data_IF_118749697327
#
_entry.id   IF_118749697327
#
_cell.length_a   1.000
_cell.length_b   1.000
_cell.length_c   1.000
_cell.angle_alpha   90.00
_cell.angle_beta   90.00
_cell.angle_gamma   90.00
#
_symmetry.space_group_name_H-M   'P 1'
#
loop_
_entity.id
_entity.type
_entity.pdbx_description
1 polymer ?
#
# COMPACT_ATOMS: atom_id res chain seq x y z
N UNK A 1 6.59 12.56 2.50
CA UNK A 1 7.35 12.73 1.08
C UNK A 1 7.34 11.74 0.33
N UNK A 2 7.36 11.77 -1.20
CA UNK A 2 6.74 10.61 -1.78
C UNK A 2 7.77 9.47 -1.99
N UNK A 3 9.00 9.96 -2.16
CA UNK A 3 10.23 8.87 -2.03
C UNK A 3 9.92 7.75 -1.28
N UNK A 4 9.49 8.37 -0.08
CA UNK A 4 9.64 6.83 1.45
C UNK A 4 8.26 5.99 0.89
N UNK A 5 7.23 6.73 0.09
CA UNK A 5 6.13 5.55 0.11
C UNK A 5 6.51 4.88 -1.57
N UNK A 6 7.37 5.34 -1.92
CA UNK A 6 8.17 3.86 -2.82
C UNK A 6 9.37 3.04 -2.64
N UNK A 7 9.90 3.42 -1.64
CA UNK A 7 10.63 3.24 -0.50
C UNK A 7 9.88 1.36 0.20
N UNK A 8 9.03 1.62 0.30
CA UNK A 8 7.82 1.17 1.63
C UNK A 8 6.93 0.23 0.36
N UNK A 9 7.03 0.81 -1.01
CA UNK A 9 6.13 -0.70 -1.67
C UNK A 9 7.61 -1.33 -2.34
N UNK A 10 8.61 -0.74 -2.39
CA UNK A 10 9.60 -1.84 -2.75
C UNK A 10 9.90 -2.96 -1.70
N UNK A 11 10.04 -2.44 -0.32
CA UNK A 11 10.15 -3.41 0.96
C UNK A 11 8.85 -4.16 0.89
N UNK A 12 7.80 -4.25 0.86
CA UNK A 12 6.77 -5.25 0.45
C UNK A 12 6.39 -5.61 -0.65
N UNK A 13 7.09 -5.02 -1.98
CA UNK A 13 7.11 -6.34 -2.68
C UNK A 13 8.65 -7.41 -2.34
N UNK A 14 9.20 -6.96 -1.70
CA UNK A 14 10.58 -7.85 -1.85
C UNK A 14 9.65 -8.63 -0.80
N UNK A 15 9.10 -8.40 0.39
CA UNK A 15 8.79 -9.24 1.30
C UNK A 15 7.32 -10.16 0.82
N UNK A 16 6.84 -9.76 -0.26
CA UNK A 16 5.71 -10.93 -0.97
C UNK A 16 6.76 -11.63 -1.95
N UNK A 17 8.14 -11.15 -2.75
CA UNK A 17 8.48 -12.61 -3.16
C UNK A 17 9.17 -13.51 -2.58
N UNK A 18 9.20 -13.19 -1.24
CA UNK A 18 10.38 -13.95 -0.15
C UNK A 18 9.57 -14.89 -0.04
N UNK A 19 7.98 -14.58 0.48
CA UNK A 19 6.83 -15.57 0.85
C UNK A 19 6.60 -16.21 -0.17
N UNK A 20 6.79 -16.15 -1.88
CA UNK A 20 6.33 -17.06 -2.90
C UNK A 20 7.09 -18.22 -2.51
N UNK A 21 8.63 -17.94 -2.28
CA UNK A 21 9.80 -18.92 -2.40
C UNK A 21 9.82 -19.71 -1.34
N UNK A 22 9.35 -19.15 0.24
CA UNK A 22 9.44 -19.56 1.08
C UNK A 22 7.83 -20.20 1.95
N UNK A 23 7.15 -21.01 1.68
CA UNK A 23 5.88 -22.14 1.31
C UNK A 23 5.69 -22.13 3.28
N UNK A 24 5.99 -21.47 4.18
CA UNK A 24 6.09 -22.20 5.23
C UNK A 24 4.19 -21.32 6.24
N UNK A 25 3.76 -21.76 6.60
CA UNK A 25 2.34 -21.07 7.74
C UNK A 25 3.30 -19.94 8.13
N UNK A 26 4.15 -20.04 9.23
CA UNK A 26 4.86 -19.18 10.14
C UNK A 26 5.36 -17.62 9.21
N UNK A 27 5.84 -18.02 7.79
CA UNK A 27 6.16 -16.82 7.25
C UNK A 27 5.35 -16.06 6.37
N UNK A 28 3.89 -16.34 6.28
CA UNK A 28 2.66 -16.37 5.72
C UNK A 28 2.31 -15.38 6.74
N UNK A 29 1.73 -15.81 7.65
CA UNK A 29 1.51 -14.88 8.93
C UNK A 29 1.76 -13.43 9.03
N UNK A 30 3.16 -13.70 9.21
CA UNK A 30 4.59 -12.67 9.26
C UNK A 30 4.17 -11.62 8.26
N UNK A 31 4.37 -12.46 6.67
CA UNK A 31 4.03 -11.72 6.01
C UNK A 31 2.54 -10.44 5.93
N UNK A 32 1.32 -11.28 6.45
CA UNK A 32 -0.02 -10.44 6.41
C UNK A 32 0.65 -9.73 7.65
N UNK A 33 1.46 -9.26 8.81
CA UNK A 33 0.98 -8.64 9.86
C UNK A 33 2.79 -7.48 9.22
N UNK A 34 3.44 -8.03 8.49
CA UNK A 34 3.97 -7.06 7.64
C UNK A 34 3.38 -5.91 7.21
N UNK A 35 2.86 -6.23 6.09
CA UNK A 35 1.88 -6.10 4.51
C UNK A 35 0.48 -5.21 5.46
N UNK A 36 -0.17 -5.52 6.78
CA UNK A 36 -0.68 -4.39 7.36
C UNK A 36 -0.10 -3.19 7.96
N UNK A 37 0.94 -3.38 8.65
CA UNK A 37 1.81 -2.30 8.86
C UNK A 37 2.00 -1.34 8.03
N UNK A 38 2.67 -1.62 6.81
CA UNK A 38 3.08 -0.47 5.79
C UNK A 38 2.11 -0.02 5.40
N UNK A 39 1.14 -0.85 5.04
CA UNK A 39 -0.78 -0.33 4.61
C UNK A 39 -0.71 0.73 5.48
N UNK A 40 -0.58 0.67 6.81
CA UNK A 40 -1.38 1.73 7.74
C UNK A 40 -0.61 2.45 7.47
N UNK A 41 1.12 2.30 7.65
CA UNK A 41 1.45 3.44 7.41
C UNK A 41 1.59 4.38 6.26
N UNK A 42 1.19 3.61 5.40
CA UNK A 42 0.93 4.65 3.76
C UNK A 42 -0.29 4.90 3.92
N UNK A 43 -1.70 4.86 5.16
CA UNK A 43 -2.33 4.85 4.68
C UNK A 43 -2.43 6.40 5.74
N UNK A 44 -2.30 6.22 7.04
CA UNK A 44 -1.54 7.72 7.94
C UNK A 44 -0.84 8.58 6.91
N UNK A 45 -0.19 8.28 6.36
CA UNK A 45 1.20 9.27 5.60
C UNK A 45 0.14 9.78 4.32
N UNK A 46 -0.96 9.04 3.75
CA UNK A 46 -1.59 9.83 2.90
C UNK A 46 -2.79 10.70 3.46
N UNK A 47 -3.56 10.55 4.59
CA UNK A 47 -4.11 11.57 5.25
C UNK A 47 -3.46 12.22 5.98
N UNK A 48 -2.36 12.24 6.51
CA UNK A 48 -0.97 13.06 7.42
C UNK A 48 -0.55 14.20 6.58
N UNK A 49 -0.06 14.07 4.97
CA UNK A 49 0.19 14.72 3.93
C UNK A 49 -0.54 16.02 4.36
N UNK A 50 0.42 16.97 4.62
CA UNK A 50 -0.20 18.39 5.26
C UNK A 50 -0.73 18.79 3.37
N UNK A 51 -2.32 19.17 3.39
CA UNK A 51 -2.85 20.21 2.74
C UNK A 51 -2.08 21.44 2.38
N UNK A 52 -1.07 21.51 1.99
CA UNK A 52 -0.42 22.50 1.70
C UNK A 52 -1.67 23.37 1.16
N UNK A 53 -2.41 24.42 1.55
CA UNK A 53 -2.87 24.90 1.12
C UNK A 53 -2.25 25.56 -0.26
N UNK A 54 -2.77 25.08 -1.54
CA UNK A 54 -2.32 25.47 -3.11
C UNK A 54 -2.81 27.58 -2.76
N UNK A 55 -2.80 28.03 -2.05
CA UNK A 55 -2.82 28.95 -1.51
C UNK A 55 -1.97 30.10 -2.45
N UNK A 56 -1.78 30.11 -3.93
CA UNK A 56 -1.59 30.54 -4.72
C UNK A 56 -2.01 30.61 -6.02
N UNK A 57 -2.62 29.68 -6.24
CA UNK A 57 -3.07 29.78 -7.73
C UNK A 57 -4.58 29.53 -8.04
N UNK A 58 -5.53 30.56 -7.85
CA UNK A 58 -6.59 30.67 -8.17
C UNK A 58 -7.44 29.82 -9.52
N UNK A 59 -7.54 28.62 -9.66
CA UNK A 59 -7.48 28.16 -10.92
C UNK A 59 -8.72 27.05 -10.47
N UNK A 60 -9.94 27.63 -10.85
CA UNK A 60 -11.37 27.15 -10.52
C UNK A 60 -11.57 25.84 -9.80
N UNK A 61 -12.88 26.03 -9.10
CA UNK A 61 -13.17 25.33 -7.84
C UNK A 61 -13.49 24.04 -8.04
N UNK A 62 -14.10 23.63 -9.83
CA UNK A 62 -14.37 22.63 -10.25
C UNK A 62 -13.32 21.30 -9.90
N UNK A 63 -12.29 21.42 -10.33
CA UNK A 63 -11.33 20.40 -10.47
C UNK A 63 -10.23 20.76 -8.91
N UNK A 64 -10.07 19.88 -8.42
CA UNK A 64 -9.27 19.56 -7.19
C UNK A 64 -8.05 18.84 -7.66
N UNK A 65 -7.08 19.71 -8.82
CA UNK A 65 -5.52 18.42 -8.91
C UNK A 65 -4.99 18.14 -7.87
N UNK A 66 -4.87 16.98 -8.18
CA UNK A 66 -4.58 16.14 -7.28
C UNK A 66 -2.89 16.14 -7.72
N UNK A 67 -1.79 16.97 -6.48
CA UNK A 67 -0.41 17.18 -6.61
C UNK A 67 0.42 15.74 -7.18
N UNK A 68 0.69 15.73 -8.14
CA UNK A 68 1.48 14.42 -8.36
C UNK A 68 2.35 13.78 -7.36
N UNK A 69 2.36 14.14 -6.56
CA UNK A 69 3.34 13.89 -5.21
C UNK A 69 2.30 13.07 -4.03
N UNK A 70 1.22 13.61 -4.20
CA UNK A 70 -0.09 13.22 -3.31
C UNK A 70 -0.75 12.08 -4.25
N UNK A 71 -0.76 12.20 -5.65
CA UNK A 71 -1.41 11.12 -6.31
C UNK A 71 -0.23 10.19 -6.00
N UNK A 72 0.85 10.22 -5.96
CA UNK A 72 1.56 8.72 -5.94
C UNK A 72 1.81 8.23 -4.29
N UNK A 73 0.94 8.82 -3.30
CA UNK A 73 0.83 8.16 -2.01
C UNK A 73 -0.32 7.71 -2.22
N UNK A 74 -1.23 8.54 -2.50
CA UNK A 74 -2.44 7.74 -2.78
C UNK A 74 -2.62 6.14 -3.62
N UNK A 75 -2.00 6.43 -4.59
CA UNK A 75 -1.80 5.47 -5.49
C UNK A 75 -1.02 4.12 -4.83
N UNK A 76 -0.22 4.13 -4.24
CA UNK A 76 0.99 3.60 -3.36
C UNK A 76 -0.25 2.88 -2.36
N UNK A 77 -1.01 3.34 -1.16
CA UNK A 77 -1.76 3.42 -0.35
C UNK A 77 -3.12 2.12 -0.63
N UNK A 78 -3.27 2.67 -1.79
CA UNK A 78 -4.69 1.56 -2.71
C UNK A 78 -4.22 0.41 -3.02
N UNK A 79 -2.72 0.52 -4.15
CA UNK A 79 -2.01 -0.37 -4.13
C UNK A 79 -1.78 -1.60 -3.12
N UNK A 80 -1.06 -1.15 -1.92
CA UNK A 80 -1.15 -1.74 -1.09
C UNK A 80 -2.22 -2.53 -0.22
N UNK A 81 -3.18 -1.54 -0.12
CA UNK A 81 -4.51 -2.37 0.12
C UNK A 81 -5.35 -3.07 -0.08
N UNK A 82 -5.20 -3.53 -1.58
CA UNK A 82 -5.31 -4.27 -2.32
C UNK A 82 -4.89 -5.45 -2.33
N UNK A 83 -3.50 -5.45 -2.49
CA UNK A 83 -2.19 -6.42 -2.10
C UNK A 83 -2.58 -7.33 -0.62
N UNK A 84 -3.37 -6.45 0.64
CA UNK A 84 -3.30 -6.61 1.88
C UNK A 84 -5.24 -7.30 1.93
N UNK A 85 -5.92 -6.92 0.84
CA UNK A 85 -7.36 -7.35 1.03
C UNK A 85 -7.37 -8.85 0.42
N UNK A 86 -6.35 -9.11 -0.86
CA UNK A 86 -5.80 -10.42 -1.03
C UNK A 86 -5.62 -10.97 -0.51
N UNK A 87 -4.58 -10.73 0.62
CA UNK A 87 -3.64 -11.88 1.70
C UNK A 87 -5.11 -12.02 2.62
N UNK A 88 -5.81 -11.40 2.99
CA UNK A 88 -7.17 -11.85 4.14
C UNK A 88 -7.84 -12.99 3.21
N UNK A 89 -8.01 -12.78 1.90
CA UNK A 89 -8.53 -13.57 1.07
C UNK A 89 -8.51 -14.83 0.98
N UNK A 90 -7.08 -14.81 0.92
CA UNK A 90 -6.35 -16.18 0.63
C UNK A 90 -5.97 -16.83 2.13
N UNK A 91 -6.07 -15.82 3.22
CA UNK A 91 -5.70 -16.59 5.01
C UNK A 91 -7.00 -17.00 4.67
N UNK A 92 -8.52 -16.65 4.38
CA UNK A 92 -9.34 -17.50 5.02
C UNK A 92 -9.83 -18.36 4.27
N UNK A 93 -8.61 -18.83 3.03
CA UNK A 93 -9.30 -19.97 1.94
C UNK A 93 -10.46 -20.34 1.10
N UNK A 94 -10.51 -18.54 0.75
CA UNK A 94 -11.82 -18.27 -0.14
C UNK A 94 -11.20 -17.64 -1.62
N UNK A 95 -9.82 -17.89 -1.54
CA UNK A 95 -9.00 -17.23 -2.69
C UNK A 95 -7.77 -17.46 -3.41
N UNK A 96 -7.10 -17.81 -4.10
CA UNK A 96 -5.82 -18.66 -4.26
C UNK A 96 -5.25 -17.50 -5.46
N UNK A 97 -5.39 -16.18 -5.94
CA UNK A 97 -5.00 -15.30 -6.70
C UNK A 97 -4.11 -15.40 -6.07
N UNK A 98 -3.42 -14.94 -5.06
CA UNK A 98 -2.15 -14.91 -4.36
C UNK A 98 -1.54 -15.83 -3.41
N UNK A 99 -0.45 -16.84 -3.79
CA UNK A 99 0.02 -17.95 -3.03
C UNK A 99 -1.00 -19.11 -3.16
N UNK A 100 -1.02 -19.42 -4.24
CA UNK A 100 -2.06 -20.74 -4.37
C UNK A 100 -0.87 -21.99 -3.84
N UNK A 101 -0.47 -22.37 -3.06
CA UNK A 101 0.54 -23.58 -2.27
C UNK A 101 0.09 -23.45 -1.05
N UNK A 102 -0.96 -22.47 -0.42
CA UNK A 102 -1.52 -22.91 0.79
C UNK A 102 -2.44 -23.60 1.87
#
# INVERSE_FOLDING_TARGET
MPIFAIFIDLITAAAYFLQLRLPFKGVYLLGIVFQVLFTLILLVMSFSYPKKQADKIQLNPSYRYLTIRYALILFSAIINGVVLFLYVLNFIGTNDLIFSQF
#
